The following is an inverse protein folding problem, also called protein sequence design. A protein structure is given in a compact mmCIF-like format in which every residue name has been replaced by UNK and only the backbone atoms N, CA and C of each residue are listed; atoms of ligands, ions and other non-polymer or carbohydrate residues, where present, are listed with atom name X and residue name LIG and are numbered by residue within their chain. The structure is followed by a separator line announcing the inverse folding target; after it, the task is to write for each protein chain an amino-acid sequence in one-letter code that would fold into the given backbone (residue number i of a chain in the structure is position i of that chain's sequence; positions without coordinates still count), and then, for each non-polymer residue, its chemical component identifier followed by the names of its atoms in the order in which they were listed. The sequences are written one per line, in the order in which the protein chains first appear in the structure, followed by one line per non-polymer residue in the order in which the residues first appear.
data_IF_588603334162
#
_entry.id   IF_588603334162
#
_cell.length_a   1.000
_cell.length_b   1.000
_cell.length_c   1.000
_cell.angle_alpha   90.00
_cell.angle_beta   90.00
_cell.angle_gamma   90.00
#
_symmetry.space_group_name_H-M   'P 1'
#
loop_
_entity.id
_entity.type
_entity.pdbx_description
1 polymer ?
#
# COMPACT_ATOMS: atom_id res chain seq x y z
N UNK A 1 3.99 -7.17 52.00
CA UNK A 1 3.53 -7.30 50.61
C UNK A 1 3.27 -5.85 50.48
N UNK A 2 3.93 -4.89 49.85
CA UNK A 2 4.14 -3.87 48.99
C UNK A 2 3.13 -3.84 47.86
N UNK A 3 2.09 -3.58 47.23
CA UNK A 3 1.37 -2.92 45.90
C UNK A 3 2.34 -1.99 45.17
N UNK A 4 2.94 -2.20 44.52
CA UNK A 4 3.87 -1.24 43.40
C UNK A 4 2.46 -0.76 42.51
N UNK A 5 2.28 0.20 42.77
CA UNK A 5 1.31 1.46 41.39
C UNK A 5 2.08 1.72 40.50
N UNK A 6 2.26 0.86 39.60
CA UNK A 6 2.58 1.75 37.85
C UNK A 6 2.20 2.88 37.41
N UNK A 7 2.36 3.41 38.04
CA UNK A 7 2.15 5.06 37.05
C UNK A 7 1.82 4.93 35.60
N UNK A 8 1.43 4.67 35.06
CA UNK A 8 0.94 4.93 33.48
C UNK A 8 1.24 6.29 33.12
N UNK A 9 2.20 6.86 32.61
CA UNK A 9 2.60 7.72 31.84
C UNK A 9 2.57 7.55 30.24
N UNK A 10 1.02 8.28 30.04
CA UNK A 10 1.03 8.49 28.23
C UNK A 10 2.43 8.95 27.84
N UNK A 11 3.16 8.89 26.86
CA UNK A 11 4.49 9.90 26.26
C UNK A 11 3.74 10.42 25.56
N UNK A 12 3.56 11.67 25.42
CA UNK A 12 3.12 12.20 24.50
C UNK A 12 3.94 12.54 23.82
N UNK A 13 3.70 12.18 22.01
CA UNK A 13 4.60 12.49 20.67
C UNK A 13 4.78 13.75 20.50
N UNK A 14 5.78 14.35 20.79
CA UNK A 14 5.73 15.64 20.12
C UNK A 14 6.37 15.92 19.03
N UNK A 15 6.02 16.89 18.32
CA UNK A 15 6.97 17.10 16.81
C UNK A 15 8.65 17.76 17.54
N UNK A 16 9.33 17.47 16.42
CA UNK A 16 10.62 17.83 16.68
C UNK A 16 10.74 19.28 16.15
N UNK A 17 10.71 20.49 17.51
CA UNK A 17 11.36 21.70 17.28
C UNK A 17 12.57 21.58 17.18
N UNK A 18 12.93 22.41 16.59
CA UNK A 18 14.40 23.09 15.68
C UNK A 18 15.11 22.88 17.55
N UNK A 19 16.22 22.20 18.03
CA UNK A 19 17.34 22.69 18.56
C UNK A 19 18.72 23.12 17.52
N UNK A 20 19.25 24.43 18.12
CA UNK A 20 20.03 24.94 17.29
C UNK A 20 21.70 24.48 17.29
N UNK A 21 22.10 24.29 16.53
CA UNK A 21 23.43 23.70 17.15
C UNK A 21 24.11 25.06 17.87
N UNK A 22 24.77 25.03 18.88
CA UNK A 22 25.83 25.36 19.21
C UNK A 22 26.20 24.96 20.83
N UNK A 23 26.75 23.41 20.45
CA UNK A 23 27.43 22.90 22.06
C UNK A 23 27.89 21.65 21.43
N UNK A 24 28.80 21.29 20.61
CA UNK A 24 29.34 20.08 20.71
C UNK A 24 29.95 19.89 22.03
N UNK A 25 29.76 18.80 22.99
CA UNK A 25 30.10 17.75 23.44
C UNK A 25 30.29 16.81 22.84
N UNK A 26 31.20 15.88 23.78
CA UNK A 26 31.32 14.12 22.73
C UNK A 26 29.63 13.79 22.86
N UNK A 27 29.21 13.26 21.87
CA UNK A 27 27.73 12.80 21.31
C UNK A 27 27.51 11.87 22.48
N UNK A 28 26.30 11.45 23.42
CA UNK A 28 26.27 10.36 24.02
C UNK A 28 25.74 9.04 22.91
N UNK A 29 25.94 8.15 23.40
CA UNK A 29 26.18 6.77 22.58
C UNK A 29 24.18 7.21 21.75
N UNK A 30 24.06 6.54 20.89
CA UNK A 30 23.04 6.84 19.80
C UNK A 30 21.63 5.91 21.06
N UNK A 31 20.91 6.34 21.21
CA UNK A 31 19.85 5.69 22.04
C UNK A 31 19.30 3.89 21.20
N UNK A 32 19.47 2.93 21.77
CA UNK A 32 19.43 2.11 21.59
C UNK A 32 17.88 1.78 20.37
N UNK A 33 18.20 1.17 19.23
CA UNK A 33 17.35 1.54 17.80
C UNK A 33 16.18 0.58 18.14
N UNK A 34 14.69 1.44 18.07
CA UNK A 34 13.97 0.47 18.40
C UNK A 34 13.73 -0.87 17.64
N UNK A 35 13.77 -2.23 18.12
CA UNK A 35 13.48 -3.41 17.30
C UNK A 35 12.68 -3.40 16.33
N UNK A 36 13.42 -4.08 14.99
CA UNK A 36 12.61 -3.85 14.04
C UNK A 36 11.17 -4.52 13.97
N UNK A 37 10.88 -5.53 14.85
CA UNK A 37 9.54 -5.82 15.61
C UNK A 37 8.53 -5.08 15.98
N UNK A 38 9.26 -3.73 16.10
CA UNK A 38 8.41 -2.58 17.03
C UNK A 38 7.42 -2.06 15.83
N UNK A 39 7.55 -1.79 15.09
CA UNK A 39 7.00 -1.28 13.96
C UNK A 39 5.49 -1.34 13.42
N UNK A 40 4.85 -1.36 14.92
CA UNK A 40 3.01 -1.69 14.91
C UNK A 40 2.35 -0.30 14.22
N UNK A 41 1.29 -0.63 13.61
CA UNK A 41 0.47 1.17 12.93
C UNK A 41 -0.27 0.49 13.75
N UNK A 42 -1.10 1.79 14.73
CA UNK A 42 -2.17 1.83 15.23
C UNK A 42 -3.13 0.44 15.28
N UNK A 43 -2.61 -0.34 16.51
CA UNK A 43 -3.52 -1.66 17.04
C UNK A 43 -2.88 -2.83 16.61
N UNK A 44 -1.74 -2.76 17.21
CA UNK A 44 -1.14 -4.38 17.34
C UNK A 44 -0.86 -5.43 16.17
N UNK A 45 -1.28 -4.92 15.06
CA UNK A 45 -1.05 -5.66 13.55
C UNK A 45 0.74 -5.51 13.09
N UNK A 46 1.32 -6.41 12.41
CA UNK A 46 2.35 -6.10 11.86
C UNK A 46 1.78 -5.32 10.55
N UNK A 47 2.82 -4.82 10.34
CA UNK A 47 2.52 -4.00 9.02
C UNK A 47 2.76 -4.90 7.70
N UNK A 48 3.32 -6.26 7.87
CA UNK A 48 3.42 -7.39 6.54
C UNK A 48 2.13 -7.48 6.47
N UNK A 49 1.34 -7.92 7.61
CA UNK A 49 -0.21 -8.44 7.62
C UNK A 49 -1.13 -7.84 7.47
N UNK A 50 -0.87 -5.93 7.54
CA UNK A 50 -1.77 -5.35 7.09
C UNK A 50 -1.74 -4.90 5.28
N UNK A 51 -0.34 -5.19 4.67
CA UNK A 51 -0.14 -5.32 3.38
C UNK A 51 -0.74 -6.30 2.81
N UNK A 52 -0.43 -7.67 3.62
CA UNK A 52 -1.14 -8.92 2.94
C UNK A 52 -2.69 -8.51 2.85
N UNK A 53 -2.94 -8.68 3.71
CA UNK A 53 -4.74 -8.46 3.83
C UNK A 53 -4.99 -7.29 2.73
N UNK A 54 -4.16 -6.57 2.63
CA UNK A 54 -4.66 -5.32 1.07
C UNK A 54 -4.50 -5.81 0.41
N UNK A 55 -3.15 -6.34 -0.17
CA UNK A 55 -3.28 -7.08 -1.55
C UNK A 55 -4.10 -8.55 -1.93
N UNK A 56 -4.44 -9.40 -0.91
CA UNK A 56 -5.33 -10.35 -0.87
C UNK A 56 -6.43 -9.82 -1.23
N UNK A 57 -6.67 -8.57 -0.73
CA UNK A 57 -8.38 -8.02 -0.95
C UNK A 57 -8.87 -7.52 -2.62
N UNK A 58 -7.86 -6.82 -2.74
CA UNK A 58 -7.41 -6.13 -4.12
C UNK A 58 -7.70 -7.38 -4.88
N UNK A 59 -6.76 -8.58 -4.87
CA UNK A 59 -6.76 -9.45 -5.74
C UNK A 59 -8.48 -10.54 -5.78
N UNK A 60 -9.06 -10.50 -4.70
CA UNK A 60 -10.12 -11.15 -4.32
C UNK A 60 -11.16 -10.10 -5.43
N UNK A 61 -11.35 -8.88 -4.92
CA UNK A 61 -11.94 -7.88 -5.57
C UNK A 61 -11.68 -8.05 -7.49
N UNK A 62 -10.72 -8.28 -7.94
CA UNK A 62 -10.17 -8.36 -9.18
C UNK A 62 -10.91 -9.14 -9.89
N UNK A 63 -10.71 -10.76 -9.20
CA UNK A 63 -11.27 -12.36 -9.51
C UNK A 63 -12.38 -11.81 -9.13
N UNK A 64 -13.35 -11.50 -8.53
CA UNK A 64 -14.56 -11.60 -8.57
C UNK A 64 -15.15 -10.26 -9.90
N UNK A 65 -14.57 -8.98 -9.92
CA UNK A 65 -15.17 -8.28 -11.02
C UNK A 65 -14.80 -9.33 -12.27
N UNK A 66 -13.55 -10.21 -12.95
CA UNK A 66 -13.74 -10.70 -13.61
C UNK A 66 -14.83 -11.69 -13.87
N UNK A 67 -14.96 -12.78 -12.72
CA UNK A 67 -16.09 -13.46 -12.79
C UNK A 67 -17.64 -13.04 -13.19
N UNK A 68 -17.87 -11.96 -12.71
CA UNK A 68 -19.21 -10.87 -12.40
C UNK A 68 -19.13 -10.59 -13.70
N UNK A 69 -18.29 -10.15 -14.41
CA UNK A 69 -18.39 -9.55 -15.96
C UNK A 69 -18.62 -10.51 -17.29
N UNK A 70 -17.73 -12.06 -16.99
CA UNK A 70 -17.75 -13.14 -17.76
C UNK A 70 -19.10 -13.59 -17.30
N UNK A 71 -19.98 -13.73 -16.37
CA UNK A 71 -21.26 -14.21 -16.05
C UNK A 71 -22.52 -13.56 -16.19
N UNK A 72 -22.08 -12.22 -16.72
CA UNK A 72 -23.24 -11.24 -17.03
C UNK A 72 -22.78 -11.36 -18.73
N UNK A 73 -22.28 -11.89 -19.22
CA UNK A 73 -22.14 -11.73 -20.65
C UNK A 73 -21.34 -10.83 -21.41
N UNK A 74 -20.77 -10.34 -20.29
CA UNK A 74 -19.81 -9.06 -21.47
C UNK A 74 -18.78 -9.94 -21.92
N UNK A 75 -18.39 -9.70 -23.35
CA UNK A 75 -17.92 -10.16 -24.12
C UNK A 75 -16.35 -9.42 -23.71
N UNK A 76 -14.95 -10.22 -23.85
CA UNK A 76 -13.76 -8.87 -23.44
C UNK A 76 -13.40 -8.38 -24.83
N UNK A 77 -13.80 -8.55 -26.12
CA UNK A 77 -13.64 -8.09 -27.11
C UNK A 77 -14.60 -7.46 -27.42
N UNK A 78 -15.91 -7.04 -26.90
CA UNK A 78 -16.69 -6.19 -27.13
C UNK A 78 -16.45 -4.70 -28.21
N UNK A 79 -15.92 -3.87 -27.29
CA UNK A 79 -15.28 -2.94 -26.98
C UNK A 79 -13.42 -2.67 -27.12
N UNK A 80 -12.62 -1.62 -27.59
CA UNK A 80 -11.02 -1.21 -27.36
C UNK A 80 -10.99 -0.83 -25.89
N UNK A 81 -12.21 -0.14 -25.22
CA UNK A 81 -12.20 -0.04 -23.65
C UNK A 81 -12.15 -1.10 -22.67
N UNK A 82 -12.95 -1.94 -23.10
CA UNK A 82 -13.33 -3.11 -22.15
C UNK A 82 -12.33 -3.92 -22.41
N UNK A 83 -11.66 -4.35 -23.30
CA UNK A 83 -10.48 -4.77 -23.69
C UNK A 83 -8.94 -4.48 -22.71
N UNK A 84 -8.61 -3.11 -23.55
CA UNK A 84 -8.03 -2.07 -22.67
C UNK A 84 -7.71 -2.11 -20.96
N UNK A 85 -9.29 -2.16 -20.56
CA UNK A 85 -9.63 -2.73 -19.07
C UNK A 85 -9.33 -3.94 -18.61
N UNK A 86 -9.51 -4.61 -19.40
CA UNK A 86 -9.38 -6.50 -19.21
C UNK A 86 -7.58 -6.42 -19.15
N UNK A 87 -7.01 -6.30 -19.98
CA UNK A 87 -5.44 -5.80 -20.06
C UNK A 87 -4.73 -5.29 -18.76
N UNK A 88 -5.53 -4.44 -18.56
CA UNK A 88 -4.67 -3.18 -17.19
C UNK A 88 -5.00 -3.93 -16.29
N UNK A 89 -6.49 -4.58 -15.90
CA UNK A 89 -6.48 -5.33 -14.86
C UNK A 89 -5.67 -6.56 -14.78
N UNK A 90 -5.17 -7.30 -15.94
CA UNK A 90 -4.43 -8.71 -15.76
C UNK A 90 -3.06 -7.90 -15.14
N UNK A 91 -2.53 -7.24 -15.98
CA UNK A 91 -0.95 -6.68 -15.29
C UNK A 91 -1.07 -6.27 -13.89
N UNK A 92 -2.19 -5.20 -13.44
CA UNK A 92 -2.89 -4.67 -11.73
C UNK A 92 -2.33 -6.42 -11.37
N UNK A 93 -3.14 -7.66 -11.62
CA UNK A 93 -3.04 -8.67 -10.77
C UNK A 93 -1.59 -9.16 -10.88
N UNK A 94 -0.95 -9.08 -11.68
CA UNK A 94 0.48 -9.88 -11.68
C UNK A 94 1.43 -8.58 -10.85
N UNK A 95 1.17 -7.54 -11.19
CA UNK A 95 2.08 -6.72 -10.45
C UNK A 95 1.62 -7.24 -8.49
N UNK A 96 0.35 -6.86 -7.98
CA UNK A 96 -0.11 -7.11 -6.78
C UNK A 96 0.41 -8.76 -6.68
N UNK A 97 0.40 -9.60 -7.43
CA UNK A 97 1.49 -11.17 -6.73
C UNK A 97 2.82 -10.89 -6.66
N UNK A 98 3.74 -9.84 -7.66
CA UNK A 98 4.66 -9.54 -7.08
C UNK A 98 5.22 -8.67 -5.92
N UNK A 99 4.20 -7.84 -6.19
CA UNK A 99 4.14 -7.24 -4.17
C UNK A 99 3.61 -8.12 -3.21
N UNK A 100 2.43 -9.08 -2.85
CA UNK A 100 2.23 -10.11 -2.31
C UNK A 100 4.11 -11.22 -1.91
N UNK A 101 4.29 -12.06 -3.05
CA UNK A 101 5.36 -12.38 -3.35
C UNK A 101 6.48 -12.07 -2.57
N UNK A 102 6.93 -10.27 -2.52
CA UNK A 102 8.29 -9.80 -2.63
C UNK A 102 8.40 -9.33 -0.78
N UNK A 103 6.90 -8.88 -0.47
CA UNK A 103 6.45 -8.74 0.88
C UNK A 103 7.32 -9.85 1.92
N UNK A 104 6.85 -11.03 1.03
CA UNK A 104 7.10 -12.22 2.11
C UNK A 104 8.46 -12.15 2.57
N UNK A 105 9.31 -11.85 1.02
CA UNK A 105 11.01 -11.86 0.96
C UNK A 105 11.92 -10.76 1.27
N UNK A 106 12.53 -10.87 2.82
CA UNK A 106 13.10 -9.48 2.77
C UNK A 106 14.57 -8.87 1.94
N UNK A 107 14.91 -10.03 1.50
CA UNK A 107 16.21 -9.52 0.25
C UNK A 107 15.74 -8.90 -1.47
N UNK A 108 14.57 -8.66 -1.43
CA UNK A 108 13.74 -8.31 -2.93
C UNK A 108 13.42 -6.91 -2.89
N UNK A 109 13.64 -6.51 -1.76
CA UNK A 109 13.42 -4.79 -1.45
C UNK A 109 13.40 -4.08 -2.81
N UNK A 110 14.20 -4.04 -3.22
CA UNK A 110 13.98 -3.32 -4.57
C UNK A 110 13.67 -3.58 -5.54
N UNK A 111 12.95 -5.17 -5.73
CA UNK A 111 11.41 -5.78 -6.63
C UNK A 111 10.03 -5.10 -6.17
N UNK A 112 10.38 -5.16 -4.68
CA UNK A 112 9.07 -5.00 -4.34
C UNK A 112 8.48 -3.17 -4.35
N UNK A 113 9.47 -2.54 -4.45
CA UNK A 113 9.70 -1.31 -5.16
C UNK A 113 9.44 -0.82 -6.27
N UNK A 114 10.00 -1.71 -7.21
CA UNK A 114 9.56 -1.74 -8.39
C UNK A 114 7.99 -1.84 -8.73
N UNK A 115 7.85 -2.86 -8.20
CA UNK A 115 6.13 -3.80 -8.56
C UNK A 115 5.55 -2.14 -7.55
N UNK A 116 5.89 -1.67 -6.31
CA UNK A 116 4.67 -0.71 -6.21
C UNK A 116 4.74 0.57 -6.87
N UNK A 117 5.88 1.04 -8.13
CA UNK A 117 6.31 2.40 -8.38
C UNK A 117 4.49 1.73 -9.49
N UNK A 118 5.32 0.33 -10.34
CA UNK A 118 3.91 0.06 -11.23
C UNK A 118 2.63 -0.01 -10.89
N UNK A 119 2.42 -0.32 -9.62
CA UNK A 119 1.25 -0.23 -9.39
C UNK A 119 0.49 0.88 -9.02
N UNK A 120 1.30 2.16 -8.49
CA UNK A 120 0.84 3.58 -8.40
C UNK A 120 0.76 3.95 -9.85
N UNK A 121 1.96 3.60 -11.05
CA UNK A 121 1.07 4.14 -12.46
C UNK A 121 0.41 3.50 -12.71
N UNK A 122 -0.28 2.03 -12.79
CA UNK A 122 -1.36 1.45 -13.07
C UNK A 122 -2.45 2.05 -12.70
N UNK A 123 -2.55 2.49 -11.42
CA UNK A 123 -3.56 3.02 -10.50
C UNK A 123 -4.00 4.11 -10.97
N UNK A 124 -2.72 4.92 -11.56
CA UNK A 124 -3.66 6.48 -11.87
C UNK A 124 -4.36 6.05 -13.14
N UNK A 125 -3.43 5.46 -14.46
CA UNK A 125 -3.77 4.98 -15.73
C UNK A 125 -5.54 4.61 -15.34
N UNK A 126 -5.58 3.32 -14.75
CA UNK A 126 -7.03 3.33 -14.61
C UNK A 126 -7.94 4.01 -13.64
N UNK A 127 -7.69 5.06 -13.19
CA UNK A 127 -8.42 5.78 -12.78
C UNK A 127 -8.95 6.80 -13.67
N UNK A 128 -7.70 7.58 -14.58
CA UNK A 128 -8.30 8.58 -15.75
C UNK A 128 -9.29 7.27 -16.65
N UNK A 129 -9.10 6.26 -17.28
CA UNK A 129 -9.65 5.63 -17.67
C UNK A 129 -11.17 5.27 -17.26
N UNK A 130 -11.56 5.62 -15.99
CA UNK A 130 -12.94 5.20 -15.28
C UNK A 130 -13.10 6.49 -15.21
N UNK A 131 -12.50 8.22 -15.40
CA UNK A 131 -13.25 8.64 -15.63
C UNK A 131 -13.74 9.47 -17.16
N UNK A 132 -12.61 9.09 -17.93
CA UNK A 132 -13.07 9.08 -18.98
C UNK A 132 -14.33 8.17 -19.96
N UNK A 133 -14.40 7.10 -19.26
CA UNK A 133 -15.93 6.04 -19.39
C UNK A 133 -16.68 6.71 -19.09
N UNK A 134 -17.12 7.03 -18.30
CA UNK A 134 -17.86 7.54 -17.32
C UNK A 134 -18.70 8.86 -17.81
N UNK A 135 -17.62 9.82 -18.00
CA UNK A 135 -17.43 10.82 -19.00
C UNK A 135 -18.13 10.76 -20.20
N UNK A 136 -17.48 9.87 -21.12
CA UNK A 136 -18.69 9.28 -22.19
C UNK A 136 -19.57 8.88 -22.31
N UNK A 137 -20.32 8.44 -21.38
CA UNK A 137 -21.10 7.45 -20.97
C UNK A 137 -21.00 5.99 -21.92
N UNK A 138 -20.15 5.69 -21.86
CA UNK A 138 -20.11 4.33 -22.59
C UNK A 138 -20.88 3.42 -22.29
N UNK A 139 -20.51 2.91 -20.86
CA UNK A 139 -21.15 2.33 -20.21
C UNK A 139 -22.88 2.49 -20.40
N UNK A 140 -23.64 1.53 -20.75
CA UNK A 140 -25.29 1.65 -20.80
C UNK A 140 -25.77 0.98 -19.14
N UNK A 141 -24.91 0.70 -18.77
CA UNK A 141 -25.51 -0.37 -17.01
C UNK A 141 -25.33 1.20 -16.19
N UNK A 142 -24.21 1.91 -16.58
CA UNK A 142 -24.27 3.35 -15.65
C UNK A 142 -25.18 4.47 -16.03
N UNK A 143 -25.25 4.44 -17.32
CA UNK A 143 -26.39 5.47 -17.96
C UNK A 143 -27.85 5.63 -17.18
N UNK A 144 -27.85 5.03 -16.30
CA UNK A 144 -29.34 4.49 -15.45
C UNK A 144 -29.36 5.29 -14.64
N UNK A 145 -28.19 6.18 -14.18
CA UNK A 145 -27.81 6.27 -12.59
C UNK A 145 -27.53 7.84 -13.38
N UNK A 146 -27.82 9.00 -12.36
CA UNK A 146 -27.48 9.95 -12.04
C UNK A 146 -25.84 10.35 -12.06
N UNK A 147 -25.65 11.23 -13.29
CA UNK A 147 -24.29 11.72 -13.49
C UNK A 147 -23.33 11.88 -12.13
N UNK A 148 -24.13 12.79 -11.77
CA UNK A 148 -23.26 13.55 -10.57
C UNK A 148 -23.24 11.98 -9.17
N UNK A 149 -24.14 10.88 -9.08
CA UNK A 149 -23.72 10.01 -8.38
C UNK A 149 -22.83 9.09 -8.83
N UNK A 150 -22.68 8.65 -10.05
CA UNK A 150 -21.71 7.96 -10.52
C UNK A 150 -20.77 8.85 -10.16
N UNK A 151 -20.63 10.03 -10.62
CA UNK A 151 -18.79 10.49 -10.46
C UNK A 151 -18.34 10.59 -9.04
N UNK A 152 -19.16 10.99 -8.10
CA UNK A 152 -19.28 10.64 -6.57
C UNK A 152 -18.95 9.52 -6.16
N UNK A 153 -19.22 7.96 -6.80
CA UNK A 153 -19.37 6.72 -6.13
C UNK A 153 -17.85 6.60 -7.03
N UNK A 154 -17.46 6.67 -8.51
CA UNK A 154 -15.97 6.90 -8.81
C UNK A 154 -14.74 7.45 -8.57
N UNK A 155 -15.30 9.00 -7.95
CA UNK A 155 -13.81 9.48 -7.00
C UNK A 155 -14.12 8.86 -5.78
N UNK A 156 -14.62 8.26 -5.03
CA UNK A 156 -14.72 7.79 -3.41
C UNK A 156 -13.77 6.46 -3.66
N UNK A 157 -14.39 5.79 -4.50
CA UNK A 157 -13.64 4.53 -4.85
C UNK A 157 -12.69 4.61 -4.89
N UNK A 158 -12.31 5.57 -5.81
CA UNK A 158 -10.73 6.23 -6.75
C UNK A 158 -10.12 6.58 -5.26
N UNK A 159 -10.48 7.06 -4.94
CA UNK A 159 -9.98 7.72 -3.53
C UNK A 159 -9.22 6.92 -2.72
N UNK A 160 -9.87 5.85 -1.69
CA UNK A 160 -9.89 4.66 -1.44
C UNK A 160 -8.54 3.80 -1.90
N UNK A 161 -8.56 3.64 -3.28
CA UNK A 161 -7.52 2.68 -4.04
C UNK A 161 -6.38 3.64 -4.08
N UNK A 162 -6.54 4.38 -4.10
CA UNK A 162 -5.24 5.38 -4.34
C UNK A 162 -4.48 5.56 -2.88
N UNK A 163 -5.35 5.42 -1.51
CA UNK A 163 -4.84 5.29 -0.51
C UNK A 163 -4.08 4.08 -0.14
N UNK A 164 -4.93 3.22 -0.18
CA UNK A 164 -4.12 1.65 -0.22
C UNK A 164 -3.03 1.59 -1.46
N UNK A 165 -3.06 2.03 -2.25
CA UNK A 165 -1.68 2.22 -3.48
C UNK A 165 -1.03 2.83 -3.08
N UNK A 166 -1.16 4.76 -2.26
CA UNK A 166 0.04 5.05 -1.42
C UNK A 166 0.41 4.64 -0.11
N UNK A 167 -0.17 3.54 0.67
CA UNK A 167 0.25 2.47 1.99
C UNK A 167 1.57 1.36 1.23
N UNK A 168 1.25 1.01 0.54
CA UNK A 168 1.95 0.05 0.01
C UNK A 168 3.12 0.52 -0.93
N UNK A 169 3.14 1.72 -1.34
CA UNK A 169 4.32 2.47 -1.84
C UNK A 169 5.26 2.91 -0.22
N UNK A 170 4.93 3.13 0.30
CA UNK A 170 5.31 3.53 1.58
C UNK A 170 6.01 2.29 2.49
N UNK A 171 5.53 1.23 2.52
CA UNK A 171 5.97 0.01 3.15
C UNK A 171 7.37 0.13 1.87
N UNK A 172 7.88 0.41 1.06
CA UNK A 172 9.12 0.49 0.77
C UNK A 172 9.74 0.80 1.38
N UNK A 173 9.74 1.99 2.18
CA UNK A 173 10.86 2.69 3.01
C UNK A 173 10.80 1.73 4.54
N UNK A 174 10.34 1.39 5.14
CA UNK A 174 9.91 0.53 5.98
C UNK A 174 10.64 -0.58 5.75
N UNK A 175 10.80 -1.81 4.49
CA UNK A 175 11.55 -2.36 4.00
C UNK A 175 13.41 -1.99 3.89
N UNK A 176 13.08 -0.91 3.01
CA UNK A 176 14.39 -0.44 3.23
C UNK A 176 15.57 -0.52 4.68
N UNK A 177 14.69 0.00 5.20
CA UNK A 177 15.29 -0.06 6.53
C UNK A 177 15.42 -1.33 7.49
N UNK A 178 14.92 -2.49 7.30
CA UNK A 178 14.81 -3.66 7.58
C UNK A 178 16.44 -4.38 7.12
N UNK A 179 15.84 -4.03 5.73
CA UNK A 179 17.20 -4.78 4.82
C UNK A 179 18.85 -4.12 5.14
N UNK A 180 18.80 -3.07 5.54
CA UNK A 180 19.85 -2.02 6.36
C UNK A 180 20.20 -2.73 7.78
N UNK A 181 19.69 -2.76 8.22
CA UNK A 181 19.36 -3.23 9.85
C UNK A 181 20.12 -5.07 10.08
N UNK A 182 19.71 -5.70 9.35
CA UNK A 182 19.83 -7.00 8.57
C UNK A 182 20.94 -7.51 8.59
N UNK A 183 21.83 -6.46 7.60
CA UNK A 183 22.50 -6.53 6.94
C UNK A 183 24.06 -6.06 7.82
N UNK A 184 23.53 -5.26 8.79
CA UNK A 184 24.80 -4.55 9.72
C UNK A 184 25.08 -5.63 11.11
N UNK A 185 23.81 -6.42 11.35
CA UNK A 185 23.67 -7.74 12.20
C UNK A 185 24.66 -8.77 11.88
N UNK A 186 24.50 -9.00 10.82
CA UNK A 186 25.28 -10.22 9.86
C UNK A 186 26.78 -9.82 9.81
N UNK A 187 26.94 -8.23 9.50
CA UNK A 187 28.41 -8.10 9.53
C UNK A 187 29.47 -8.46 11.43
N UNK A 188 28.05 -7.88 12.32
CA UNK A 188 28.47 -7.81 13.52
C UNK A 188 28.96 -9.38 13.91
N UNK A 189 28.05 -10.34 13.55
CA UNK A 189 28.11 -11.82 13.90
C UNK A 189 29.44 -12.53 13.14
N UNK A 190 29.95 -11.93 12.78
CA UNK A 190 31.46 -12.50 11.78
C UNK A 190 32.70 -12.02 12.41
N UNK A 191 32.71 -11.01 13.26
CA UNK A 191 33.69 -10.74 14.36
C UNK A 191 33.42 -10.96 15.73
#
# INVERSE_FOLDING_TARGET
MPVSKSQNNPEVCRPAAEVTLDEIGPLPPPPPYPDPASVTCCGCIDIRTGVFVIVLTHLALSIFSFVSDKNGGLAPIASADILLSYILSGIGAVVLLVLLYAAGQPRWVHVYRRAAELNALLFVVSAVLSYVTVGQGSRRDVARYPVGWVLLVVTLVNALLGYWAWVLYKFTEVLEVEQSHNSEMSRASIV
#
